data_IF_899880905043
#
_entry.id   IF_899880905043
#
_cell.length_a   1.000
_cell.length_b   1.000
_cell.length_c   1.000
_cell.angle_alpha   90.00
_cell.angle_beta   90.00
_cell.angle_gamma   90.00
#
_symmetry.space_group_name_H-M   'P 1'
#
loop_
_entity.id
_entity.type
_entity.pdbx_description
1 polymer ?
#
# COMPACT_ATOMS: atom_id res chain seq x y z
N UNK A 1 -19.85 13.98 -30.63
CA UNK A 1 -20.95 13.14 -30.55
C UNK A 1 -20.98 11.80 -30.91
N UNK A 2 -19.73 11.32 -31.43
CA UNK A 2 -19.55 10.06 -31.92
C UNK A 2 -18.67 8.83 -31.10
N UNK A 3 -18.31 9.27 -30.03
CA UNK A 3 -17.95 8.28 -28.94
C UNK A 3 -19.17 8.70 -27.71
N UNK A 4 -20.28 9.93 -27.81
CA UNK A 4 -20.61 9.88 -27.01
C UNK A 4 -22.14 9.44 -26.90
N UNK A 5 -22.72 8.50 -28.14
CA UNK A 5 -23.97 7.76 -28.61
C UNK A 5 -23.87 7.06 -29.49
N UNK A 6 -24.62 6.12 -29.24
CA UNK A 6 -25.20 4.94 -29.95
C UNK A 6 -25.21 5.06 -31.45
N UNK A 7 -24.72 4.95 -32.37
CA UNK A 7 -24.89 5.75 -33.51
C UNK A 7 -25.80 4.84 -34.51
N UNK A 8 -26.89 3.77 -33.94
CA UNK A 8 -28.05 3.32 -34.34
C UNK A 8 -29.42 3.76 -33.22
N UNK A 9 -29.01 3.97 -31.95
CA UNK A 9 -30.14 4.48 -31.39
C UNK A 9 -30.17 5.69 -31.00
N UNK A 10 -28.97 6.65 -31.09
CA UNK A 10 -28.74 7.46 -30.67
C UNK A 10 -28.73 8.00 -29.41
N UNK A 11 -29.40 7.17 -28.33
CA UNK A 11 -28.94 6.89 -26.74
C UNK A 11 -27.46 7.33 -26.45
N UNK A 12 -27.29 7.78 -25.11
CA UNK A 12 -26.01 8.68 -24.81
C UNK A 12 -25.71 6.84 -24.22
N UNK A 13 -24.06 6.57 -24.57
CA UNK A 13 -23.43 5.57 -24.36
C UNK A 13 -23.13 5.61 -22.95
N UNK A 14 -23.20 4.61 -21.94
CA UNK A 14 -22.54 3.80 -20.82
C UNK A 14 -21.58 3.33 -21.21
N UNK A 15 -20.31 3.68 -20.82
CA UNK A 15 -18.90 2.82 -20.83
C UNK A 15 -18.70 1.28 -20.25
N UNK A 16 -19.09 1.21 -18.72
CA UNK A 16 -19.43 0.46 -18.24
C UNK A 16 -20.37 -0.61 -18.60
N UNK A 17 -21.56 -0.17 -19.11
CA UNK A 17 -22.61 -1.51 -19.51
C UNK A 17 -22.81 -1.86 -21.40
N UNK A 18 -21.90 -0.44 -22.04
CA UNK A 18 -22.69 -0.96 -23.20
C UNK A 18 -20.99 -1.69 -24.03
N UNK A 19 -19.78 -1.63 -23.26
CA UNK A 19 -18.69 -1.77 -23.58
C UNK A 19 -17.86 -2.74 -22.48
N UNK A 20 -17.76 -2.16 -21.18
CA UNK A 20 -16.69 -3.08 -20.43
C UNK A 20 -17.08 -4.40 -19.78
N UNK A 21 -17.73 -4.14 -19.43
CA UNK A 21 -18.58 -5.06 -18.54
C UNK A 21 -19.10 -6.51 -19.81
N UNK A 22 -19.65 -6.00 -21.22
CA UNK A 22 -19.65 -7.03 -22.23
C UNK A 22 -18.16 -8.06 -22.40
N UNK A 23 -17.49 -7.07 -22.81
CA UNK A 23 -15.96 -7.43 -23.02
C UNK A 23 -15.50 -8.52 -21.71
N UNK A 24 -15.73 -7.75 -20.62
CA UNK A 24 -14.92 -8.54 -19.62
C UNK A 24 -15.24 -9.75 -19.29
N UNK A 25 -16.88 -10.17 -19.32
CA UNK A 25 -17.52 -11.24 -19.18
C UNK A 25 -16.80 -12.66 -20.31
N UNK A 26 -17.59 -11.78 -22.02
CA UNK A 26 -16.19 -12.55 -23.29
C UNK A 26 -15.27 -13.10 -22.69
N UNK A 27 -14.21 -12.23 -22.48
CA UNK A 27 -13.04 -12.54 -21.84
C UNK A 27 -12.99 -13.49 -20.81
N UNK A 28 -13.52 -13.11 -19.75
CA UNK A 28 -13.47 -14.09 -18.48
C UNK A 28 -14.00 -15.79 -18.76
N UNK A 29 -15.43 -15.79 -19.84
CA UNK A 29 -15.69 -17.17 -20.04
C UNK A 29 -14.69 -17.64 -20.81
N UNK A 30 -14.47 -17.04 -22.14
CA UNK A 30 -12.88 -17.36 -22.73
C UNK A 30 -11.91 -17.92 -22.06
N UNK A 31 -11.51 -17.80 -21.46
CA UNK A 31 -10.42 -17.90 -20.09
C UNK A 31 -10.73 -19.25 -19.28
N UNK A 32 -12.08 -19.20 -19.12
CA UNK A 32 -12.01 -20.64 -18.25
C UNK A 32 -12.93 -21.50 -19.09
N UNK A 33 -12.88 -21.70 -20.41
CA UNK A 33 -12.99 -22.98 -21.13
C UNK A 33 -11.59 -23.12 -20.78
N UNK A 34 -10.71 -22.84 -20.63
CA UNK A 34 -9.47 -23.21 -20.75
C UNK A 34 -8.26 -23.58 -20.08
N UNK A 35 -8.85 -23.24 -18.66
CA UNK A 35 -8.17 -22.87 -17.61
C UNK A 35 -8.90 -23.62 -16.38
N UNK A 36 -8.16 -23.82 -15.11
CA UNK A 36 -9.13 -24.25 -13.51
C UNK A 36 -9.98 -23.44 -13.27
N UNK A 37 -10.89 -23.58 -12.79
CA UNK A 37 -12.20 -23.09 -12.27
C UNK A 37 -11.67 -22.06 -11.11
N UNK A 38 -10.37 -22.53 -10.15
CA UNK A 38 -9.77 -22.15 -9.50
C UNK A 38 -9.03 -21.22 -9.40
N UNK A 39 -8.77 -20.97 -10.99
CA UNK A 39 -8.18 -19.41 -11.49
C UNK A 39 -8.64 -18.04 -10.93
N UNK A 40 -7.85 -17.26 -10.16
CA UNK A 40 -9.03 -16.12 -10.06
C UNK A 40 -8.37 -14.74 -11.30
N UNK A 41 -9.81 -14.40 -11.69
CA UNK A 41 -10.03 -13.24 -12.78
C UNK A 41 -9.73 -12.13 -12.13
N UNK A 42 -8.77 -11.12 -12.51
CA UNK A 42 -8.49 -9.72 -11.78
C UNK A 42 -9.43 -8.61 -13.11
N UNK A 43 -9.90 -7.70 -11.75
CA UNK A 43 -10.75 -6.84 -12.95
C UNK A 43 -10.34 -5.23 -12.68
N UNK A 44 -9.88 -4.72 -13.51
CA UNK A 44 -9.31 -3.37 -13.19
C UNK A 44 -10.73 -2.47 -13.68
N UNK A 45 -11.14 -1.70 -12.86
CA UNK A 45 -11.95 -0.64 -13.15
C UNK A 45 -11.20 0.80 -13.70
N UNK A 46 -11.93 1.97 -13.72
CA UNK A 46 -10.74 3.22 -14.13
C UNK A 46 -10.18 3.33 -13.20
N UNK A 47 -8.93 4.01 -13.20
CA UNK A 47 -7.66 4.36 -12.53
C UNK A 47 -8.24 5.27 -11.50
N UNK A 48 -7.81 5.12 -10.11
CA UNK A 48 -8.13 6.23 -9.15
C UNK A 48 -9.52 6.82 -8.79
N UNK A 49 -10.43 5.22 -9.17
CA UNK A 49 -11.69 5.61 -9.01
C UNK A 49 -12.38 4.71 -7.75
N UNK A 50 -13.49 4.72 -8.00
CA UNK A 50 -14.26 3.86 -6.88
C UNK A 50 -14.78 2.72 -7.67
N UNK A 51 -14.98 1.57 -7.18
CA UNK A 51 -15.84 0.18 -8.09
C UNK A 51 -16.95 0.71 -8.40
N UNK A 52 -17.57 0.44 -9.71
CA UNK A 52 -18.90 1.22 -9.84
C UNK A 52 -19.32 0.24 -9.52
N UNK A 53 -20.58 0.68 -8.39
CA UNK A 53 -22.02 -0.36 -8.03
C UNK A 53 -22.59 -1.27 -9.13
N UNK A 54 -22.45 -1.07 -10.51
CA UNK A 54 -23.08 -1.42 -11.40
C UNK A 54 -22.22 -2.67 -11.83
N UNK A 55 -21.02 -2.93 -11.51
CA UNK A 55 -19.97 -4.04 -11.75
C UNK A 55 -20.79 -5.43 -11.06
N UNK A 56 -21.61 -5.03 -9.51
CA UNK A 56 -21.78 -6.03 -9.04
C UNK A 56 -22.92 -7.14 -9.82
N UNK A 57 -23.67 -6.67 -10.62
CA UNK A 57 -24.34 -7.65 -11.17
C UNK A 57 -23.56 -8.01 -12.62
N UNK A 58 -22.39 -8.10 -13.00
CA UNK A 58 -21.68 -8.31 -14.05
C UNK A 58 -20.56 -8.79 -13.74
N UNK A 59 -20.21 -8.79 -12.19
CA UNK A 59 -18.82 -9.40 -11.75
C UNK A 59 -18.56 -11.18 -12.18
N UNK A 60 -17.71 -11.56 -13.23
CA UNK A 60 -17.21 -12.53 -13.04
C UNK A 60 -16.82 -13.77 -11.93
N UNK A 61 -17.22 -14.89 -11.73
CA UNK A 61 -17.14 -16.21 -10.87
C UNK A 61 -15.41 -15.85 -10.27
N UNK A 62 -15.28 -15.80 -9.23
CA UNK A 62 -14.35 -15.98 -8.89
C UNK A 62 -13.20 -14.50 -8.69
N UNK A 63 -13.69 -14.05 -8.95
CA UNK A 63 -12.95 -12.71 -8.79
C UNK A 63 -12.02 -12.02 -7.98
N UNK A 64 -10.59 -10.97 -8.20
CA UNK A 64 -10.07 -10.22 -7.47
C UNK A 64 -10.54 -8.49 -8.15
N UNK A 65 -11.04 -8.03 -7.19
CA UNK A 65 -11.26 -6.67 -7.73
C UNK A 65 -9.56 -5.51 -7.85
N UNK A 66 -9.23 -5.24 -8.46
CA UNK A 66 -7.66 -4.82 -9.10
C UNK A 66 -7.56 -3.26 -9.60
N UNK A 67 -7.91 -2.15 -8.90
CA UNK A 67 -8.08 -1.18 -8.85
C UNK A 67 -6.60 -0.40 -8.90
N UNK A 68 -6.20 0.40 -9.64
CA UNK A 68 -4.97 1.40 -9.48
C UNK A 68 -4.70 2.53 -8.73
N UNK A 69 -3.77 3.16 -8.32
CA UNK A 69 -3.85 4.25 -7.61
C UNK A 69 -2.78 4.78 -7.52
N UNK A 70 -2.64 6.07 -8.13
CA UNK A 70 -1.47 7.12 -7.91
C UNK A 70 -1.44 8.35 -7.32
N UNK A 71 -0.98 9.16 -6.58
CA UNK A 71 -0.66 10.49 -6.18
C UNK A 71 -1.31 11.26 -7.38
N UNK A 72 -2.36 11.47 -7.93
CA UNK A 72 -2.53 12.15 -9.00
C UNK A 72 -1.85 13.97 -9.43
N UNK A 73 -1.72 14.77 -7.95
CA UNK A 73 -1.32 15.38 -7.78
C UNK A 73 0.63 15.41 -8.24
N UNK A 74 1.06 14.64 -7.55
CA UNK A 74 2.65 14.21 -7.53
C UNK A 74 2.46 13.99 -9.47
N UNK A 75 1.61 13.03 -9.58
CA UNK A 75 2.08 12.14 -11.11
C UNK A 75 1.79 13.15 -12.24
N UNK A 76 1.58 14.17 -12.23
CA UNK A 76 1.35 14.85 -13.19
C UNK A 76 1.94 15.92 -12.82
N UNK A 77 2.20 16.77 -12.16
CA UNK A 77 3.27 17.02 -11.43
C UNK A 77 4.96 16.79 -11.73
N UNK A 78 4.68 15.64 -11.66
CA UNK A 78 6.29 15.20 -11.47
C UNK A 78 7.13 15.28 -10.28
N UNK A 79 6.22 16.14 -9.28
CA UNK A 79 7.33 16.65 -8.38
C UNK A 79 6.43 15.91 -6.91
N UNK A 80 7.04 15.95 -6.00
CA UNK A 80 7.01 15.80 -4.75
C UNK A 80 7.39 16.13 -3.52
N UNK A 81 6.87 16.91 -2.25
CA UNK A 81 7.38 17.82 -1.22
C UNK A 81 6.69 17.41 -0.39
N UNK A 82 6.86 18.16 0.71
CA UNK A 82 6.10 18.53 2.10
C UNK A 82 4.38 18.07 2.25
N UNK A 83 4.57 18.99 0.70
CA UNK A 83 2.62 19.42 0.99
C UNK A 83 1.74 18.36 -0.33
N UNK A 84 0.78 17.37 0.16
CA UNK A 84 0.05 16.82 -0.84
C UNK A 84 -1.28 17.24 -0.15
N UNK A 85 -2.14 16.54 -1.92
CA UNK A 85 -3.40 16.64 -1.74
C UNK A 85 -4.61 15.59 -2.06
N UNK A 86 -5.60 15.68 -1.44
CA UNK A 86 -6.42 14.99 -1.97
C UNK A 86 -7.21 14.69 -2.66
N UNK A 87 -6.84 14.39 -3.86
CA UNK A 87 -7.42 14.59 -5.09
C UNK A 87 -8.76 13.70 -5.45
N UNK A 88 -8.67 12.62 -4.84
CA UNK A 88 -10.04 11.85 -4.68
C UNK A 88 -10.97 12.79 -4.05
N UNK A 89 -10.57 13.58 -2.82
CA UNK A 89 -11.85 13.95 -2.27
C UNK A 89 -11.99 15.38 -2.51
N UNK A 90 -10.98 16.06 -3.63
CA UNK A 90 -11.12 17.49 -4.24
C UNK A 90 -12.19 17.26 -5.32
N UNK A 91 -11.70 16.21 -6.35
CA UNK A 91 -12.58 16.22 -7.30
C UNK A 91 -13.84 15.23 -7.31
N UNK A 92 -14.57 15.67 -6.28
CA UNK A 92 -15.90 15.10 -5.27
C UNK A 92 -16.39 15.79 -4.34
N UNK A 93 -16.15 17.35 -4.69
CA UNK A 93 -16.71 18.34 -3.79
C UNK A 93 -16.31 18.60 -2.56
N UNK A 94 -15.11 17.94 -2.38
CA UNK A 94 -14.89 18.23 -0.79
C UNK A 94 -13.98 19.45 -0.69
N UNK A 95 -14.57 20.53 0.90
CA UNK A 95 -13.86 22.01 0.73
C UNK A 95 -12.29 22.36 0.84
N UNK A 96 -11.57 22.69 -0.13
CA UNK A 96 -10.36 22.83 -0.35
C UNK A 96 -9.37 22.57 0.87
N UNK A 97 -9.71 23.17 2.14
CA UNK A 97 -8.92 23.36 3.04
C UNK A 97 -9.10 21.95 4.00
N UNK A 98 -9.41 21.14 3.57
CA UNK A 98 -9.88 19.82 4.27
C UNK A 98 -9.21 18.68 3.05
N UNK A 99 -8.57 18.96 1.90
CA UNK A 99 -8.15 18.24 0.74
C UNK A 99 -6.32 18.23 1.30
N UNK A 100 -6.05 19.39 2.06
CA UNK A 100 -4.44 20.04 2.18
C UNK A 100 -3.77 19.08 3.38
N UNK A 101 -2.48 17.99 3.09
CA UNK A 101 -1.98 17.80 3.85
C UNK A 101 -0.53 18.27 4.07
N UNK A 102 0.18 18.21 4.84
CA UNK A 102 1.39 18.76 5.34
C UNK A 102 2.15 17.88 5.93
N UNK A 103 3.16 17.57 5.66
CA UNK A 103 4.45 16.79 6.02
C UNK A 103 4.48 15.49 5.57
N UNK A 104 5.67 14.35 6.15
CA UNK A 104 5.51 12.82 6.01
C UNK A 104 3.85 12.44 6.43
N UNK A 105 4.26 13.13 7.90
CA UNK A 105 2.29 12.29 8.17
C UNK A 105 1.50 13.10 8.13
N UNK A 106 1.32 13.93 7.58
CA UNK A 106 0.36 14.37 6.02
C UNK A 106 -0.05 13.43 5.32
N UNK A 107 0.95 12.89 4.53
CA UNK A 107 0.94 12.70 3.27
C UNK A 107 0.70 10.65 3.66
N UNK A 108 1.33 10.02 4.53
CA UNK A 108 0.67 9.05 5.09
C UNK A 108 -0.83 8.97 5.51
N UNK A 109 -1.23 10.26 6.00
CA UNK A 109 -2.65 10.12 6.51
C UNK A 109 -3.25 10.13 5.56
N UNK A 110 -3.52 10.81 4.22
CA UNK A 110 -3.49 11.34 2.89
C UNK A 110 -3.66 10.12 2.20
N UNK A 111 -2.84 9.49 2.08
CA UNK A 111 -3.24 8.30 1.28
C UNK A 111 -3.48 6.90 2.05
N UNK A 112 -3.30 6.84 3.13
CA UNK A 112 -4.24 5.76 3.86
C UNK A 112 -5.59 5.96 4.01
N UNK A 113 -6.24 7.39 3.78
CA UNK A 113 -7.45 7.46 3.74
C UNK A 113 -7.72 7.51 1.97
N UNK A 114 -7.03 7.66 1.33
CA UNK A 114 -7.79 8.01 -0.36
C UNK A 114 -7.54 6.18 -0.71
N UNK A 115 -6.68 5.66 -0.45
CA UNK A 115 -6.14 3.84 -0.45
C UNK A 115 -7.77 3.24 -0.05
N UNK A 116 -7.85 3.49 1.35
CA UNK A 116 -9.10 2.82 2.55
C UNK A 116 -10.15 2.92 1.70
N UNK A 117 -10.62 3.93 1.07
CA UNK A 117 -12.09 4.49 0.41
C UNK A 117 -11.85 3.76 -0.49
N UNK A 118 -10.98 3.32 -1.38
CA UNK A 118 -10.83 2.27 -2.39
C UNK A 118 -11.38 1.14 -2.17
N UNK A 119 -10.71 0.79 -1.07
CA UNK A 119 -11.36 -1.29 -1.10
C UNK A 119 -12.41 -0.71 0.04
N UNK A 120 -12.99 0.14 0.83
CA UNK A 120 -14.32 0.27 1.83
C UNK A 120 -15.35 0.13 0.36
N UNK A 121 -15.01 1.31 -0.77
CA UNK A 121 -16.15 1.12 -1.76
C UNK A 121 -15.99 -0.02 -2.44
N UNK A 122 -15.49 -0.79 -3.18
CA UNK A 122 -15.32 -1.92 -3.25
C UNK A 122 -15.77 -3.10 -2.54
N UNK A 123 -15.65 -3.34 -1.09
CA UNK A 123 -16.57 -3.71 -0.77
C UNK A 123 -18.10 -3.61 -0.07
N UNK A 124 -18.38 -2.35 -0.54
CA UNK A 124 -19.91 -1.69 -0.29
C UNK A 124 -20.48 -2.23 -1.51
N UNK A 125 -20.04 -2.25 -3.06
CA UNK A 125 -20.20 -2.79 -4.22
C UNK A 125 -20.10 -4.33 -4.67
N UNK A 126 -19.49 -4.41 -4.25
CA UNK A 126 -19.00 -6.34 -4.93
C UNK A 126 -19.16 -7.30 -3.31
N UNK A 127 -19.53 -6.60 -2.15
CA UNK A 127 -19.48 -7.67 -1.10
C UNK A 127 -17.87 -8.00 -0.43
N UNK A 128 -17.44 -8.42 0.31
CA UNK A 128 -15.72 -9.34 0.73
C UNK A 128 -15.44 -9.73 -0.68
N UNK A 129 -15.44 -9.43 -1.43
CA UNK A 129 -14.20 -9.93 -2.22
C UNK A 129 -12.81 -9.37 -2.38
N UNK A 130 -11.59 -10.29 -2.76
CA UNK A 130 -10.48 -9.88 -2.53
C UNK A 130 -9.78 -8.69 -3.36
N UNK A 131 -9.30 -7.52 -3.15
CA UNK A 131 -8.51 -6.62 -3.11
C UNK A 131 -7.62 -6.47 -3.23
N UNK A 132 -6.93 -6.42 -4.66
CA UNK A 132 -5.55 -6.16 -4.74
C UNK A 132 -5.00 -4.46 -5.61
N UNK A 133 -4.46 -3.91 -4.99
CA UNK A 133 -4.15 -2.53 -6.26
C UNK A 133 -3.06 -2.89 -7.37
N UNK A 134 -3.64 -3.79 -8.35
CA UNK A 134 -3.12 -3.85 -9.36
C UNK A 134 -1.53 -2.99 -9.65
N UNK A 135 -1.79 -1.49 -10.07
CA UNK A 135 -0.80 -0.92 -10.46
C UNK A 135 -0.65 0.94 -9.07
N UNK A 136 0.60 0.81 -8.70
CA UNK A 136 0.89 1.66 -8.02
C UNK A 136 2.31 2.31 -7.86
N UNK A 137 2.73 3.38 -7.97
CA UNK A 137 4.50 3.62 -7.82
C UNK A 137 4.81 5.14 -7.72
N UNK A 138 6.11 5.48 -8.08
CA UNK A 138 5.89 6.90 -8.06
C UNK A 138 7.37 7.41 -8.92
N UNK A 139 7.43 8.31 -9.39
CA UNK A 139 8.60 8.82 -10.73
C UNK A 139 9.66 8.88 -10.08
N UNK A 140 10.78 8.41 -10.74
CA UNK A 140 11.78 8.10 -10.12
C UNK A 140 12.69 9.85 -10.10
N UNK A 141 11.93 10.10 -11.18
CA UNK A 141 12.49 11.56 -12.29
C UNK A 141 11.73 12.63 -11.73
N UNK A 142 11.00 12.54 -10.54
CA UNK A 142 10.33 13.92 -9.95
C UNK A 142 11.28 14.72 -9.32
N UNK A 143 11.23 15.74 -9.52
CA UNK A 143 11.71 17.19 -8.72
C UNK A 143 12.72 17.29 -10.26
N UNK A 144 12.15 17.50 -11.50
CA UNK A 144 13.70 17.61 -13.00
C UNK A 144 14.51 16.48 -12.43
N UNK A 145 14.55 15.47 -12.08
CA UNK A 145 15.36 14.03 -12.09
C UNK A 145 16.66 15.13 -11.17
N UNK A 146 16.62 15.55 -9.81
CA UNK A 146 17.42 16.28 -9.35
C UNK A 146 18.62 14.63 -8.86
N UNK A 147 17.84 13.69 -7.78
CA UNK A 147 17.95 12.90 -7.71
C UNK A 147 19.19 12.59 -8.43
N UNK A 148 18.44 12.17 -9.82
CA UNK A 148 19.61 11.50 -10.24
C UNK A 148 21.33 12.02 -10.68
N UNK A 149 21.40 13.50 -10.17
CA UNK A 149 22.45 14.28 -10.27
C UNK A 149 23.09 14.12 -9.24
N UNK A 150 22.40 14.43 -8.07
CA UNK A 150 22.81 14.14 -6.29
C UNK A 150 22.96 13.25 -5.94
N UNK A 151 22.47 11.70 -6.15
CA UNK A 151 21.84 10.42 -5.62
C UNK A 151 20.97 10.72 -4.45
N UNK A 152 20.61 11.66 -3.97
CA UNK A 152 19.88 12.23 -3.27
C UNK A 152 17.88 11.68 -3.56
N UNK A 153 18.18 10.41 -3.19
CA UNK A 153 16.19 9.59 -3.54
C UNK A 153 15.33 10.15 -2.36
N UNK A 154 15.55 10.86 -1.61
CA UNK A 154 14.78 11.33 -0.52
C UNK A 154 13.65 11.66 -0.66
N UNK A 155 13.36 12.32 -2.22
CA UNK A 155 11.56 12.78 -1.81
C UNK A 155 11.17 11.05 -2.80
N UNK A 156 11.72 10.54 -3.62
CA UNK A 156 11.17 9.17 -4.06
C UNK A 156 11.12 8.63 -3.24
N UNK A 157 12.04 8.22 -1.74
CA UNK A 157 12.10 7.22 -0.71
C UNK A 157 10.50 7.79 0.21
N UNK A 158 10.36 8.78 0.35
CA UNK A 158 9.27 9.39 1.38
C UNK A 158 7.98 9.19 0.68
N UNK A 159 7.67 9.42 -0.79
CA UNK A 159 6.94 9.11 -1.59
C UNK A 159 6.48 7.58 -1.67
N UNK A 160 7.25 6.72 -1.79
CA UNK A 160 7.31 5.28 -1.58
C UNK A 160 6.79 4.81 -0.57
N UNK A 161 7.51 5.56 0.59
CA UNK A 161 7.29 5.50 2.14
C UNK A 161 5.41 5.78 2.35
N UNK A 162 5.22 6.33 1.75
CA UNK A 162 3.58 7.07 2.38
C UNK A 162 2.80 6.35 1.59
N UNK A 163 3.04 5.74 0.33
CA UNK A 163 2.06 4.54 -0.97
C UNK A 163 2.41 3.17 0.29
N UNK A 164 3.37 2.71 0.26
CA UNK A 164 3.01 1.54 0.81
C UNK A 164 2.64 1.29 2.20
N UNK A 165 3.26 2.24 3.54
CA UNK A 165 2.38 2.49 4.49
C UNK A 165 0.70 2.46 4.23
N UNK A 166 0.49 3.33 3.20
CA UNK A 166 -1.58 3.07 3.29
C UNK A 166 -1.69 1.80 2.89
N UNK A 167 -1.07 1.06 1.69
CA UNK A 167 -1.61 -0.02 1.66
C UNK A 167 -1.39 -1.13 2.70
N UNK A 168 -0.43 -1.19 3.46
CA UNK A 168 0.24 -1.59 4.69
C UNK A 168 -1.09 -2.02 5.65
N UNK A 169 -1.44 -0.32 5.80
CA UNK A 169 -2.69 -0.32 6.63
C UNK A 169 -4.16 -0.63 6.35
N UNK A 170 -4.10 -0.39 4.96
CA UNK A 170 -5.62 -0.89 4.41
C UNK A 170 -5.39 -2.40 4.48
N UNK A 171 -4.29 -3.30 4.77
CA UNK A 171 -4.22 -4.63 4.82
C UNK A 171 -4.98 -5.62 3.03
N UNK A 172 -3.95 -4.93 2.36
CA UNK A 172 -4.41 -4.97 0.77
C UNK A 172 -3.15 -5.35 0.01
N UNK A 173 -2.91 -6.64 -0.72
CA UNK A 173 -1.49 -6.55 -2.14
C UNK A 173 -1.97 -5.66 -2.83
N UNK A 174 -0.45 -5.73 -3.37
CA UNK A 174 0.01 -4.50 -4.54
C UNK A 174 1.18 -4.78 -5.30
N UNK A 175 0.89 -4.64 -6.57
CA UNK A 175 2.12 -4.59 -7.32
C UNK A 175 2.62 -3.37 -7.59
N UNK A 176 4.19 -2.98 -7.58
CA UNK A 176 4.49 -1.68 -7.75
C UNK A 176 4.51 -1.87 -8.92
N UNK A 177 4.70 -0.54 -10.16
CA UNK A 177 4.99 -0.22 -11.42
C UNK A 177 6.27 0.73 -11.28
N UNK A 178 7.60 0.08 -11.46
CA UNK A 178 7.66 -0.95 -11.88
C UNK A 178 8.90 -1.85 -11.36
N UNK A 179 9.22 -3.20 -12.10
CA UNK A 179 10.78 -3.31 -12.32
C UNK A 179 10.93 -3.60 -13.75
N UNK A 180 12.14 -2.63 -14.22
CA UNK A 180 12.49 -2.53 -15.39
C UNK A 180 13.88 -3.21 -15.49
N UNK A 181 14.35 -4.27 -16.00
CA UNK A 181 15.91 -4.39 -16.09
C UNK A 181 16.36 -3.56 -16.95
N UNK A 182 16.16 -3.55 -18.03
CA UNK A 182 16.54 -2.21 -19.59
C UNK A 182 16.53 -0.88 -18.46
N UNK A 183 15.60 -0.30 -17.38
CA UNK A 183 15.34 1.03 -17.13
C UNK A 183 17.02 2.02 -16.88
N UNK A 184 16.94 3.09 -16.63
CA UNK A 184 18.18 4.12 -16.58
C UNK A 184 17.82 5.35 -16.16
N UNK A 185 18.70 6.09 -15.55
CA UNK A 185 18.66 6.91 -14.84
C UNK A 185 18.41 8.32 -15.96
N UNK A 186 18.87 8.00 -16.84
CA UNK A 186 19.13 8.97 -18.60
C UNK A 186 17.84 8.87 -19.14
N UNK A 187 17.28 7.55 -19.49
CA UNK A 187 16.05 7.42 -20.40
C UNK A 187 15.04 6.62 -20.11
N UNK A 188 14.85 6.52 -18.61
CA UNK A 188 13.63 5.86 -18.33
C UNK A 188 13.60 4.69 -18.74
N UNK A 189 12.12 4.24 -19.46
CA UNK A 189 12.37 2.47 -19.57
C UNK A 189 12.88 2.12 -20.64
N UNK A 190 13.49 3.39 -21.58
CA UNK A 190 13.47 2.48 -23.41
C UNK A 190 12.63 2.08 -24.00
N UNK A 191 11.02 2.78 -23.42
CA UNK A 191 10.02 2.46 -24.42
C UNK A 191 9.71 3.99 -24.30
N UNK A 192 8.74 4.50 -23.70
CA UNK A 192 8.03 6.04 -23.35
C UNK A 192 8.69 7.04 -22.97
N UNK A 193 10.11 6.89 -22.30
CA UNK A 193 10.60 7.51 -21.24
C UNK A 193 10.00 7.87 -20.10
N UNK A 194 9.53 6.86 -19.57
CA UNK A 194 9.23 6.30 -17.99
C UNK A 194 9.99 6.04 -17.19
N UNK A 195 10.21 7.24 -16.36
CA UNK A 195 11.37 6.39 -15.10
C UNK A 195 10.39 5.68 -13.96
N UNK A 196 9.34 5.08 -13.88
CA UNK A 196 9.08 4.40 -12.72
C UNK A 196 9.42 3.14 -12.20
N UNK A 197 10.39 3.11 -12.28
CA UNK A 197 11.19 1.33 -11.80
C UNK A 197 11.92 1.78 -10.40
N UNK A 198 11.96 0.85 -10.10
CA UNK A 198 12.90 0.96 -8.45
C UNK A 198 14.25 0.66 -8.42
N UNK A 199 14.63 -0.52 -10.19
CA UNK A 199 15.54 -0.44 -10.19
C UNK A 199 16.49 0.53 -11.42
N UNK A 200 17.27 0.77 -11.95
CA UNK A 200 18.42 1.33 -13.26
C UNK A 200 19.28 0.52 -12.74
N UNK A 201 19.87 0.15 -14.23
CA UNK A 201 21.00 -0.54 -14.95
C UNK A 201 22.01 0.08 -14.60
N UNK A 202 22.37 1.39 -14.95
CA UNK A 202 23.89 1.98 -14.86
C UNK A 202 23.82 2.13 -13.22
N UNK A 203 23.11 1.56 -12.33
CA UNK A 203 23.40 1.41 -10.85
C UNK A 203 24.01 0.11 -10.17
N UNK A 204 23.72 -1.00 -11.26
CA UNK A 204 23.90 -2.19 -11.24
C UNK A 204 25.23 -3.17 -10.96
N UNK A 205 25.40 -4.13 -10.59
CA UNK A 205 26.71 -4.55 -10.48
C UNK A 205 27.03 -5.99 -12.23
N UNK A 206 27.99 -5.94 -12.86
CA UNK A 206 28.16 -7.04 -13.67
C UNK A 206 27.92 -8.18 -13.01
N UNK A 207 27.11 -9.00 -14.30
CA UNK A 207 26.53 -10.53 -13.72
C UNK A 207 28.19 -11.26 -12.71
N UNK A 208 29.32 -10.65 -13.43
CA UNK A 208 30.17 -11.67 -12.68
C UNK A 208 31.07 -11.11 -11.08
N UNK A 209 30.26 -10.46 -10.80
CA UNK A 209 30.23 -9.81 -9.56
C UNK A 209 29.18 -10.04 -8.77
N UNK A 210 28.13 -11.01 -9.20
CA UNK A 210 27.07 -11.44 -8.24
C UNK A 210 26.99 -12.86 -7.53
N UNK A 211 26.65 -12.60 -6.44
CA UNK A 211 25.88 -13.59 -6.07
C UNK A 211 25.21 -14.38 -5.85
N UNK A 212 24.07 -14.73 -5.82
CA UNK A 212 23.19 -15.96 -6.29
C UNK A 212 21.95 -16.33 -4.94
N UNK A 213 22.89 -16.20 -3.70
CA UNK A 213 22.44 -16.51 -2.30
C UNK A 213 21.37 -15.52 -1.85
N UNK A 214 19.66 -15.89 -1.65
CA UNK A 214 18.70 -14.72 -1.26
C UNK A 214 19.07 -13.57 -0.43
N UNK A 215 20.19 -13.91 0.33
CA UNK A 215 20.28 -12.77 1.10
C UNK A 215 21.82 -11.41 1.07
N UNK A 216 21.67 -12.79 -0.21
CA UNK A 216 23.32 -11.88 -1.13
C UNK A 216 23.19 -10.31 -0.96
N UNK A 217 24.22 -9.32 -0.75
CA UNK A 217 23.86 -8.05 -0.64
C UNK A 217 24.02 -7.42 -2.41
N UNK A 218 25.04 -8.46 -2.70
CA UNK A 218 25.14 -8.02 -4.43
C UNK A 218 23.55 -8.14 -5.19
N UNK A 219 22.78 -8.73 -4.79
CA UNK A 219 21.62 -8.48 -5.18
C UNK A 219 20.97 -7.17 -5.42
N UNK A 220 21.06 -6.73 -4.46
CA UNK A 220 20.22 -5.04 -3.92
C UNK A 220 21.41 -4.16 -5.07
N UNK A 221 22.26 -4.31 -5.64
CA UNK A 221 23.04 -3.05 -6.36
C UNK A 221 22.19 -3.18 -7.55
N UNK A 222 21.91 -1.43 -7.92
CA UNK A 222 20.89 -1.50 -9.20
C UNK A 222 19.50 -1.03 -8.51
N UNK A 223 18.92 -1.11 -6.85
CA UNK A 223 17.87 -0.48 -6.58
C UNK A 223 17.93 0.45 -6.03
N UNK A 224 17.14 1.13 -6.25
CA UNK A 224 16.63 2.40 -5.58
C UNK A 224 15.73 2.51 -4.93
N UNK A 225 16.03 3.36 -3.51
CA UNK A 225 15.03 3.77 -2.41
C UNK A 225 14.61 2.47 -2.06
N UNK A 226 15.44 0.94 -2.49
CA UNK A 226 15.24 -0.29 -0.99
C UNK A 226 14.48 -0.32 0.06
N UNK A 227 15.44 0.87 1.44
CA UNK A 227 14.76 0.87 2.60
C UNK A 227 12.78 1.69 2.41
N UNK A 228 12.73 2.03 1.25
CA UNK A 228 11.14 2.08 1.39
C UNK A 228 10.38 0.90 0.78
N UNK A 229 10.72 0.33 0.14
CA UNK A 229 10.37 -0.66 -0.92
C UNK A 229 10.57 -2.85 -0.25
N UNK A 230 11.57 -2.74 0.39
CA UNK A 230 11.69 -3.82 0.65
C UNK A 230 11.47 -3.81 2.70
N UNK A 231 10.03 -4.23 2.65
CA UNK A 231 9.91 -3.79 3.72
C UNK A 231 9.04 -5.59 4.48
N UNK A 232 8.74 -5.52 5.91
CA UNK A 232 8.35 -6.81 6.72
C UNK A 232 6.85 -6.97 5.87
N UNK A 233 6.22 -8.28 5.76
CA UNK A 233 5.18 -8.24 5.95
C UNK A 233 4.70 -9.72 6.20
N UNK A 234 3.41 -10.03 6.17
CA UNK A 234 2.96 -11.28 6.67
C UNK A 234 2.68 -11.93 5.40
N UNK A 235 3.29 -12.95 4.89
CA UNK A 235 3.52 -13.88 3.79
C UNK A 235 2.09 -14.65 3.92
N UNK A 236 2.44 -15.61 5.20
CA UNK A 236 1.04 -16.51 5.79
C UNK A 236 0.82 -16.43 6.57
N UNK A 237 -0.55 -16.07 6.81
CA UNK A 237 -1.41 -16.10 8.26
C UNK A 237 -2.22 -16.98 8.84
N UNK A 238 -2.00 -17.79 9.82
CA UNK A 238 -2.88 -18.71 10.58
C UNK A 238 -3.88 -18.21 10.91
N UNK A 239 -4.47 -17.17 10.06
CA UNK A 239 -5.87 -16.21 10.75
C UNK A 239 -6.28 -15.14 9.64
N UNK A 240 -7.08 -14.35 10.23
CA UNK A 240 -7.59 -13.09 9.83
C UNK A 240 -6.88 -12.17 9.81
N UNK A 241 -5.54 -11.35 8.75
CA UNK A 241 -5.11 -9.77 9.66
C UNK A 241 -6.51 -9.01 9.57
N UNK A 242 -5.52 -8.34 11.06
CA UNK A 242 -7.16 -6.78 11.12
C UNK A 242 -5.97 -6.14 11.57
N UNK A 243 -4.83 -5.78 11.49
CA UNK A 243 -3.85 -4.81 12.17
C UNK A 243 -2.01 -4.85 10.74
N UNK A 244 -1.51 -4.10 10.31
CA UNK A 244 -0.65 -3.66 10.31
C UNK A 244 0.38 -2.88 10.01
N UNK A 245 1.21 -2.56 10.84
CA UNK A 245 1.75 -1.09 10.85
C UNK A 245 3.03 -1.20 10.98
N UNK A 246 4.14 -0.64 9.96
CA UNK A 246 5.37 -0.87 9.78
C UNK A 246 5.95 0.41 10.18
N UNK A 247 7.15 0.98 11.18
CA UNK A 247 8.17 2.00 10.62
C UNK A 247 9.84 1.62 10.30
N UNK A 248 9.74 2.44 8.59
CA UNK A 248 10.64 2.15 8.31
C UNK A 248 12.06 2.64 8.86
N UNK A 249 11.82 4.11 9.69
CA UNK A 249 13.36 4.40 10.07
C UNK A 249 13.54 3.48 11.54
N UNK A 250 12.88 2.56 12.28
CA UNK A 250 13.46 1.76 12.99
C UNK A 250 13.00 0.48 12.94
N UNK A 251 12.57 0.33 11.43
CA UNK A 251 12.43 -1.18 11.60
C UNK A 251 11.58 -2.07 12.16
N UNK A 252 10.98 -1.57 12.82
CA UNK A 252 9.95 -1.80 13.69
C UNK A 252 8.55 -1.94 13.64
N UNK A 253 7.58 -3.19 13.32
CA UNK A 253 6.30 -3.06 12.84
C UNK A 253 5.50 -3.97 13.83
N UNK A 254 4.12 -4.02 14.18
CA UNK A 254 2.87 -4.22 14.75
C UNK A 254 2.38 -4.97 13.82
N UNK A 255 2.00 -6.30 14.33
CA UNK A 255 1.01 -7.07 13.40
C UNK A 255 -0.19 -7.75 14.72
N UNK A 256 -1.41 -7.85 13.66
CA UNK A 256 -2.41 -7.91 14.23
C UNK A 256 -3.42 -9.43 13.74
N UNK A 257 -3.70 -10.42 14.20
CA UNK A 257 -4.55 -11.19 13.47
C UNK A 257 -5.36 -11.58 14.26
N UNK A 258 -6.74 -12.69 13.88
CA UNK A 258 -7.48 -13.02 15.04
C UNK A 258 -7.92 -14.23 14.33
N UNK A 259 -7.76 -15.39 15.12
CA UNK A 259 -8.17 -17.39 14.62
C UNK A 259 -9.52 -17.34 13.85
N UNK A 260 -9.83 -17.47 12.71
CA UNK A 260 -11.07 -17.64 12.13
C UNK A 260 -11.66 -19.02 12.52
N UNK A 261 -13.60 -19.09 12.30
CA UNK A 261 -14.13 -20.63 12.19
C UNK A 261 -13.72 -21.61 11.25
N UNK A 262 -13.31 -22.63 11.01
CA UNK A 262 -13.60 -23.48 9.72
C UNK A 262 -15.09 -23.35 9.73
N UNK A 263 -16.19 -23.20 9.69
CA UNK A 263 -17.41 -23.40 10.07
C UNK A 263 -17.80 -22.69 8.07
N UNK A 264 -18.23 -23.18 7.60
CA UNK A 264 -18.94 -22.86 5.56
C UNK A 264 -20.32 -22.47 5.89
N UNK A 265 -20.80 -22.88 7.13
CA UNK A 265 -21.95 -22.91 7.13
C UNK A 265 -23.21 -21.19 7.93
N UNK A 266 -21.77 -20.44 8.71
CA UNK A 266 -22.15 -19.24 9.07
C UNK A 266 -21.73 -17.88 7.65
N UNK A 267 -22.87 -18.23 7.22
CA UNK A 267 -22.95 -16.96 6.14
C UNK A 267 -23.66 -16.05 6.79
N UNK A 268 -24.16 -15.86 8.39
CA UNK A 268 -24.42 -14.49 8.89
C UNK A 268 -23.22 -13.61 8.73
N UNK A 269 -23.01 -12.55 7.55
CA UNK A 269 -23.08 -11.51 7.20
C UNK A 269 -23.59 -10.46 8.27
N UNK A 270 -22.59 -10.39 9.21
CA UNK A 270 -22.99 -9.10 10.34
C UNK A 270 -23.27 -7.64 9.72
N UNK A 271 -24.40 -7.17 10.20
CA UNK A 271 -24.97 -5.71 9.16
C UNK A 271 -23.97 -5.08 10.35
N UNK A 272 -22.83 -5.04 10.28
CA UNK A 272 -21.82 -3.82 10.66
C UNK A 272 -21.06 -3.58 9.56
N UNK A 273 -20.74 -2.33 9.79
CA UNK A 273 -20.09 -1.16 8.91
C UNK A 273 -18.90 -2.29 8.09
N UNK A 274 -18.73 -2.21 6.93
CA UNK A 274 -17.89 -3.17 6.11
C UNK A 274 -16.37 -1.91 6.54
N UNK A 275 -15.56 -2.69 6.60
CA UNK A 275 -14.26 -2.05 7.21
C UNK A 275 -12.93 -2.79 6.83
N UNK A 276 -11.92 -2.37 6.56
CA UNK A 276 -10.61 -3.00 6.49
C UNK A 276 -9.81 -3.71 7.72
N UNK A 277 -10.55 -2.93 8.47
CA UNK A 277 -10.09 -3.05 10.19
C UNK A 277 -11.18 -3.81 10.96
N UNK A 278 -12.18 -4.42 10.26
CA UNK A 278 -13.03 -5.56 10.81
C UNK A 278 -13.66 -6.34 9.88
N UNK A 279 -12.67 -6.98 9.62
CA UNK A 279 -13.28 -8.41 8.22
C UNK A 279 -13.72 -9.02 8.75
N UNK A 280 -14.63 -9.86 7.62
CA UNK A 280 -15.52 -11.12 8.20
C UNK A 280 -14.91 -11.77 9.35
N UNK A 281 -15.17 -12.72 10.15
CA UNK A 281 -14.87 -13.61 10.80
C UNK A 281 -15.00 -14.94 10.53
N UNK A 282 -15.98 -15.36 9.84
CA UNK A 282 -16.58 -16.22 9.20
C UNK A 282 -16.69 -16.57 7.68
N UNK A 283 -17.11 -17.47 7.15
CA UNK A 283 -16.96 -17.88 6.20
C UNK A 283 -15.58 -18.15 5.17
N UNK A 284 -14.40 -18.11 5.95
CA UNK A 284 -12.98 -18.64 5.59
C UNK A 284 -13.02 -19.76 5.10
N UNK A 285 -11.78 -20.13 4.16
CA UNK A 285 -11.52 -21.27 4.82
C UNK A 285 -10.52 -22.15 6.05
N UNK A 286 -10.93 -23.21 5.85
CA UNK A 286 -10.10 -24.21 7.08
C UNK A 286 -8.84 -24.17 7.40
N UNK A 287 -8.28 -22.79 8.52
CA UNK A 287 -6.85 -23.27 8.67
C UNK A 287 -6.22 -24.58 8.45
N UNK A 288 -5.05 -24.76 7.38
CA UNK A 288 -4.44 -26.03 7.22
C UNK A 288 -2.86 -26.05 8.10
N UNK A 289 -2.71 -24.70 8.69
CA UNK A 289 -1.56 -25.05 9.64
C UNK A 289 -1.53 -23.96 10.43
N UNK A 290 -0.68 -24.17 11.58
CA UNK A 290 -0.56 -22.81 13.03
C UNK A 290 0.19 -22.09 12.63
N UNK A 291 1.16 -22.49 11.42
CA UNK A 291 2.56 -21.27 11.39
C UNK A 291 1.77 -19.82 10.55
N UNK A 292 2.11 -18.61 11.51
CA UNK A 292 2.34 -17.64 10.88
C UNK A 292 3.92 -17.90 9.91
N UNK A 293 3.80 -17.17 8.63
CA UNK A 293 5.17 -16.79 7.84
C UNK A 293 5.11 -15.08 8.12
N UNK A 294 6.24 -14.77 8.57
CA UNK A 294 6.65 -12.87 8.27
C UNK A 294 7.87 -12.85 7.69
N UNK A 295 7.50 -12.34 6.33
CA UNK A 295 8.55 -12.07 5.47
C UNK A 295 9.32 -10.71 6.48
N UNK A 296 10.82 -11.32 6.71
CA UNK A 296 11.74 -10.05 7.65
C UNK A 296 13.11 -10.25 6.79
N UNK A 297 13.03 -9.03 5.91
CA UNK A 297 14.48 -8.73 4.92
C UNK A 297 15.85 -9.09 5.64
N UNK A 298 16.70 -9.85 5.60
CA UNK A 298 17.91 -9.68 5.70
C UNK A 298 18.66 -8.33 5.57
N UNK A 299 18.24 -7.84 5.02
CA UNK A 299 19.09 -6.41 4.46
C UNK A 299 18.76 -5.07 6.03
N UNK A 300 17.62 -5.66 6.46
CA UNK A 300 16.94 -5.20 8.10
C UNK A 300 17.59 -5.82 9.11
N UNK A 301 17.54 -7.05 9.30
CA UNK A 301 17.74 -8.17 10.57
C UNK A 301 19.26 -8.24 10.48
N UNK A 302 20.23 -8.63 9.24
CA UNK A 302 21.73 -8.51 9.50
C UNK A 302 22.40 -7.66 10.36
N UNK A 303 23.30 -8.74 11.00
CA UNK A 303 24.18 -8.37 12.22
C UNK A 303 23.15 -7.66 13.14
N UNK A 304 21.76 -7.73 13.84
CA UNK A 304 21.14 -7.67 14.68
C UNK A 304 20.22 -8.67 15.41
N UNK A 305 19.90 -8.21 16.42
CA UNK A 305 18.87 -9.08 17.52
C UNK A 305 17.20 -9.03 16.66
N UNK A 306 16.62 -10.22 16.42
CA UNK A 306 15.48 -10.26 16.08
C UNK A 306 14.79 -10.04 17.10
N UNK A 307 13.59 -8.78 18.03
CA UNK A 307 12.94 -9.30 19.42
C UNK A 307 11.43 -9.18 19.19
N UNK A 308 10.88 -9.90 19.45
CA UNK A 308 9.78 -10.19 19.33
C UNK A 308 8.86 -10.67 20.82
N UNK A 309 7.56 -9.41 20.88
CA UNK A 309 7.26 -9.21 21.86
C UNK A 309 5.63 -9.14 21.59
N UNK A 310 4.89 -9.30 22.39
CA UNK A 310 3.29 -9.81 22.32
C UNK A 310 2.46 -11.55 22.48
N UNK A 311 3.64 -11.97 22.77
CA UNK A 311 3.29 -13.71 22.32
C UNK A 311 2.90 -14.04 23.94
N UNK A 312 1.81 -15.05 23.86
CA UNK A 312 1.88 -15.50 25.02
C UNK A 312 2.55 -16.86 25.59
N UNK A 313 2.00 -17.14 26.65
CA UNK A 313 2.63 -17.98 27.38
C UNK A 313 2.72 -19.49 26.25
N UNK A 314 3.71 -20.23 25.95
CA UNK A 314 3.10 -21.15 25.07
C UNK A 314 3.48 -21.23 23.77
N UNK A 315 3.31 -20.06 23.04
CA UNK A 315 3.68 -19.42 21.69
C UNK A 315 5.27 -19.56 21.84
N UNK A 316 5.30 -19.46 20.39
CA UNK A 316 6.82 -20.01 20.01
C UNK A 316 7.46 -18.62 18.51
N UNK A 317 8.37 -18.65 18.79
CA UNK A 317 9.14 -17.96 17.40
C UNK A 317 10.36 -18.45 16.96
N UNK A 318 10.58 -17.87 15.81
CA UNK A 318 12.27 -18.76 15.21
C UNK A 318 11.98 -17.76 13.84
N UNK A 319 13.25 -16.70 13.92
CA UNK A 319 13.88 -15.80 12.77
C UNK A 319 14.87 -17.01 12.16
N UNK A 320 14.89 -17.08 10.49
CA UNK A 320 15.89 -17.65 9.77
C UNK A 320 16.15 -17.00 8.86
N UNK A 321 17.30 -16.26 8.73
CA UNK A 321 17.64 -15.03 8.16
C UNK A 321 18.43 -15.30 6.51
N UNK A 322 18.48 -17.13 6.30
CA UNK A 322 19.18 -17.31 4.91
C UNK A 322 17.37 -17.48 4.53
N UNK A 323 16.56 -17.54 4.68
CA UNK A 323 14.97 -17.31 4.57
C UNK A 323 14.12 -16.21 4.52
N UNK A 324 14.74 -15.08 5.38
CA UNK A 324 14.62 -13.91 5.82
C UNK A 324 13.02 -13.86 6.17
N UNK A 325 12.60 -15.03 6.88
CA UNK A 325 11.49 -15.39 7.17
C UNK A 325 11.58 -15.44 8.98
N UNK A 326 10.19 -15.00 9.56
CA UNK A 326 9.90 -15.12 11.05
C UNK A 326 8.72 -15.59 11.18
N UNK A 327 8.93 -16.93 11.84
CA UNK A 327 8.03 -18.51 11.52
C UNK A 327 7.60 -17.84 12.89
N UNK A 328 6.44 -17.68 13.47
CA UNK A 328 5.37 -17.44 14.84
C UNK A 328 4.06 -18.68 14.40
N UNK A 329 4.02 -19.72 16.28
CA UNK A 329 3.26 -20.24 16.16
C UNK A 329 2.51 -20.05 17.10
N UNK A 330 1.24 -19.39 17.49
CA UNK A 330 0.36 -19.49 18.56
C UNK A 330 -0.22 -20.88 19.11
N UNK A 331 -0.68 -20.58 20.13
CA UNK A 331 -0.54 -21.99 21.06
C UNK A 331 -2.20 -21.99 20.95
N UNK A 332 -2.94 -21.06 21.30
CA UNK A 332 -4.11 -20.62 21.63
C UNK A 332 -4.97 -20.44 20.21
N UNK A 333 -5.44 -21.66 19.64
CA UNK A 333 -6.34 -21.73 18.46
C UNK A 333 -7.77 -21.30 18.84
N UNK A 334 -8.18 -21.19 19.42
CA UNK A 334 -9.54 -20.48 20.14
C UNK A 334 -10.10 -19.75 19.18
N UNK A 335 -11.32 -20.14 19.04
CA UNK A 335 -11.96 -18.82 17.94
C UNK A 335 -12.03 -17.61 18.57
N UNK A 336 -11.97 -16.65 17.70
CA UNK A 336 -11.86 -15.16 17.93
C UNK A 336 -10.53 -14.87 19.01
N UNK A 337 -9.88 -15.33 18.93
CA UNK A 337 -8.57 -15.25 19.72
C UNK A 337 -8.16 -14.15 18.85
N UNK A 338 -7.71 -13.29 19.23
CA UNK A 338 -6.75 -12.06 18.48
C UNK A 338 -5.21 -12.13 19.68
N UNK A 339 -3.98 -12.00 18.26
CA UNK A 339 -2.88 -12.58 18.61
C UNK A 339 -2.24 -11.20 18.05
N UNK A 340 -1.36 -10.83 18.64
CA UNK A 340 -0.74 -9.04 18.66
C UNK A 340 0.73 -9.07 19.19
N UNK A 341 1.57 -9.03 18.29
CA UNK A 341 3.25 -9.13 18.11
C UNK A 341 3.58 -7.66 17.77
N UNK A 342 4.79 -7.16 18.18
CA UNK A 342 5.58 -6.58 18.43
C UNK A 342 7.12 -6.74 17.82
N UNK A 343 7.51 -6.56 16.81
CA UNK A 343 8.76 -7.47 16.04
C UNK A 343 9.97 -5.93 16.24
N UNK A 344 10.77 -5.82 16.60
CA UNK A 344 11.89 -4.57 16.71
C UNK A 344 13.16 -5.40 16.51
N UNK A 345 14.17 -4.48 16.40
CA UNK A 345 15.58 -4.72 16.29
C UNK A 345 16.72 -4.11 17.23
N UNK A 346 17.56 -4.43 17.66
CA UNK A 346 18.50 -4.15 18.03
C UNK A 346 20.13 -4.83 17.71
N UNK A 347 21.00 -3.40 17.29
CA UNK A 347 20.06 -1.67 17.41
C UNK A 347 19.50 -1.54 16.45
N UNK A 348 18.95 -0.44 16.83
CA UNK A 348 18.02 -0.26 15.93
C UNK A 348 18.35 0.39 14.58
N UNK A 349 17.21 0.65 13.58
CA UNK A 349 17.85 1.18 12.44
C UNK A 349 17.84 2.52 12.32
N UNK A 350 19.36 2.69 11.26
CA UNK A 350 19.04 4.24 11.24
C UNK A 350 18.28 5.20 10.74
N UNK A 351 17.57 6.24 10.92
CA UNK A 351 16.83 7.03 10.21
C UNK A 351 16.95 7.58 8.73
N UNK A 352 15.91 6.89 7.74
CA UNK A 352 16.53 7.67 6.61
C UNK A 352 16.07 8.98 5.99
N UNK A 353 15.24 9.01 7.14
CA UNK A 353 14.58 11.00 7.38
C UNK A 353 13.71 10.88 8.30
N UNK A 354 13.36 12.29 8.51
CA UNK A 354 12.70 12.91 9.81
C UNK A 354 11.30 12.76 9.73
N UNK A 355 10.38 12.55 10.11
CA UNK A 355 9.01 12.48 10.21
C UNK A 355 8.95 13.85 10.40
N UNK A 356 7.95 14.64 9.69
CA UNK A 356 7.95 15.93 9.89
C UNK A 356 6.07 16.23 10.10
N UNK A 357 5.66 17.21 10.79
CA UNK A 357 4.34 17.35 10.64
C UNK A 357 3.75 18.77 10.63
N UNK A 358 2.86 19.36 10.72
CA UNK A 358 2.56 20.80 10.61
C UNK A 358 3.14 21.38 11.46
N UNK A 359 2.98 21.24 13.22
CA UNK A 359 2.97 21.62 14.75
C UNK A 359 4.34 21.33 14.36
N UNK A 360 5.25 20.20 14.29
CA UNK A 360 6.38 20.33 14.34
C UNK A 360 7.39 21.23 13.31
N UNK A 361 7.09 21.53 12.56
CA UNK A 361 7.64 23.20 11.07
C UNK A 361 7.06 24.38 11.96
N UNK A 362 5.82 24.33 11.94
CA UNK A 362 4.84 25.86 12.14
C UNK A 362 4.92 26.55 13.41
N UNK A 363 4.84 25.00 14.59
CA UNK A 363 4.46 25.45 15.67
C UNK A 363 5.05 26.54 16.84
N UNK A 364 6.19 26.31 16.68
CA UNK A 364 7.38 27.66 16.96
C UNK A 364 6.91 28.98 16.72
N UNK A 365 6.60 28.80 15.33
CA UNK A 365 6.83 30.28 14.46
C UNK A 365 5.25 30.76 15.04
N UNK A 366 4.33 29.88 14.67
CA UNK A 366 2.36 30.07 15.18
C UNK A 366 2.46 30.65 16.69
N UNK A 367 3.40 30.15 17.99
CA UNK A 367 3.49 30.28 19.34
C UNK A 367 4.15 31.72 19.23
N UNK A 368 5.50 31.78 18.70
CA UNK A 368 6.08 33.72 18.51
C UNK A 368 5.28 34.35 17.98
N UNK A 369 4.37 33.87 16.79
CA UNK A 369 3.40 34.96 16.38
C UNK A 369 2.01 35.46 17.46
N UNK A 370 1.36 34.58 18.37
CA UNK A 370 0.85 34.37 18.99
C UNK A 370 0.72 35.44 20.38
N UNK A 371 2.14 34.91 20.62
CA UNK A 371 2.96 35.58 22.12
C UNK A 371 3.32 37.31 21.39
N UNK A 372 3.48 37.43 20.17
CA UNK A 372 3.36 39.32 20.14
C UNK A 372 2.24 39.87 19.67
N UNK A 373 1.56 39.18 19.15
CA UNK A 373 -0.34 39.29 19.43
C UNK A 373 -0.63 39.79 20.71
N UNK A 374 -0.54 38.98 21.29
CA UNK A 374 -0.91 39.02 22.69
C UNK A 374 -0.50 40.04 23.62
N UNK A 375 0.94 40.53 22.99
CA UNK A 375 1.33 40.99 24.09
C UNK A 375 1.24 42.88 23.21
N UNK A 376 1.00 43.00 21.75
CA UNK A 376 0.17 43.87 20.90
C UNK A 376 -0.93 43.94 21.89
N UNK A 377 -2.30 43.13 21.97
CA UNK A 377 -3.17 43.38 22.54
C UNK A 377 -2.91 43.96 23.79
N UNK A 378 -2.42 42.92 24.67
CA UNK A 378 -2.24 43.51 26.14
C UNK A 378 -1.83 45.06 26.32
N UNK A 379 -0.58 45.56 25.34
CA UNK A 379 -0.18 47.39 25.44
C UNK A 379 -1.42 47.52 25.05
N UNK A 380 -2.29 47.72 23.92
CA UNK A 380 -3.35 48.69 23.78
C UNK A 380 -4.75 48.81 25.11
N UNK A 381 -4.93 47.62 25.35
CA UNK A 381 -5.82 47.57 26.42
C UNK A 381 -5.51 47.57 27.85
N UNK A 382 -4.06 47.79 28.28
CA UNK A 382 -3.56 47.87 29.69
C UNK A 382 -3.20 49.43 29.79
N UNK A 383 -2.83 50.12 28.61
CA UNK A 383 -2.64 51.48 28.89
C UNK A 383 -4.00 52.39 27.93
#
# INVERSE_FOLDING_TARGET
>A
NYFSKNPVTGKKVDWYTDFYYPLLNQWAERVRMVTSPDKLIFVEPVPNEFCPTSLAEHQPANMVFAPHWYDLNALFAKAFGDFTVNVQGLSRGMFPLKTFYWGHKGARENYTLQIRNIVEKAHDSLGERPVLLGECGVPMDMNKGEAFETGDFKWQARMMDALITALEQSLIGFTLWNYNPANDDERGDDWNGENFSWFSRGRALPPSLLYYEQDAPSLDNGGRILQSIVRPYAAKTAGIPIHFQYEMNTGTFTYTWVNSTPNPASQTYLKGEKSVFKPPRTGHPALMSLETELFLPSQLAHGRTVIVKGLDPGDKHRYDESRQTLFIVCQDASLDKVHSIVVSLDPPLAPAFAVNDFWGDFGGTITSILVAIAAIVTYFFLL
#
